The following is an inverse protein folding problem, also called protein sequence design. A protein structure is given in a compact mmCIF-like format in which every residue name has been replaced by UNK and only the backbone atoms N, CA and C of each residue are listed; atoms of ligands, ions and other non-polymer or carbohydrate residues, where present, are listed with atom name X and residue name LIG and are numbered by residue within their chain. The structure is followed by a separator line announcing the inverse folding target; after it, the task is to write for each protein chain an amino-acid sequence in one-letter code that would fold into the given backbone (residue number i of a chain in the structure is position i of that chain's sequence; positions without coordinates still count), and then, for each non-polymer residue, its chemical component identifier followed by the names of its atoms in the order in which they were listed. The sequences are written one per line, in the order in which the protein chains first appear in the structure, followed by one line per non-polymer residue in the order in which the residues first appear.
data_IF_664034567468
#
_entry.id   IF_664034567468
#
_cell.length_a   1.000
_cell.length_b   1.000
_cell.length_c   1.000
_cell.angle_alpha   90.00
_cell.angle_beta   90.00
_cell.angle_gamma   90.00
#
_symmetry.space_group_name_H-M   'P 1'
#
loop_
_entity.id
_entity.type
_entity.pdbx_description
1 polymer ?
#
# COMPACT_ATOMS: atom_id res chain seq x y z
N UNK A 1 -0.82 1.56 8.34
CA UNK A 1 -0.42 -0.13 7.87
C UNK A 1 0.24 -0.66 8.88
N UNK A 2 1.24 -0.24 9.29
CA UNK A 2 1.91 -1.11 10.57
C UNK A 2 0.87 -1.64 11.31
N UNK A 3 0.55 -0.63 12.23
CA UNK A 3 -0.64 -0.52 13.24
C UNK A 3 -1.70 -1.48 12.80
N UNK A 4 -1.80 -1.41 11.59
CA UNK A 4 -3.22 -2.34 10.79
C UNK A 4 -2.87 -3.91 10.88
N UNK A 5 -1.45 -3.77 10.55
CA UNK A 5 -0.89 -5.34 10.46
C UNK A 5 -0.89 -5.91 12.07
N UNK A 6 -0.22 -4.80 12.56
CA UNK A 6 -0.05 -5.28 14.16
C UNK A 6 -1.86 -5.60 15.07
N UNK A 7 -2.55 -5.33 14.09
CA UNK A 7 -3.79 -5.87 14.90
C UNK A 7 -3.96 -7.35 13.95
N UNK A 8 -4.34 -7.18 12.75
CA UNK A 8 -5.16 -8.24 12.06
C UNK A 8 -3.91 -9.22 12.03
N UNK A 9 -2.48 -9.03 11.82
CA UNK A 9 -1.92 -10.01 11.63
C UNK A 9 -0.65 -10.51 12.38
N UNK A 10 -0.84 -10.65 13.88
CA UNK A 10 0.26 -10.33 15.05
C UNK A 10 0.65 -11.55 14.78
N UNK A 11 0.52 -12.70 14.76
CA UNK A 11 0.96 -13.94 14.26
C UNK A 11 2.19 -13.84 13.14
N UNK A 12 2.12 -13.27 12.63
CA UNK A 12 3.23 -12.84 11.46
C UNK A 12 4.71 -11.51 12.39
N UNK A 13 4.45 -11.49 13.57
CA UNK A 13 5.17 -10.73 14.03
C UNK A 13 6.56 -10.88 14.37
N UNK A 14 7.16 -12.88 14.11
CA UNK A 14 8.43 -12.97 13.86
C UNK A 14 9.69 -11.98 14.44
N UNK A 15 9.94 -12.27 16.01
CA UNK A 15 10.50 -11.67 16.89
C UNK A 15 10.84 -10.50 16.38
N UNK A 16 9.98 -9.63 16.11
CA UNK A 16 9.92 -8.18 16.13
C UNK A 16 8.84 -7.75 17.04
N UNK A 17 8.93 -6.51 17.46
CA UNK A 17 7.45 -5.67 18.46
C UNK A 17 6.24 -5.76 17.74
N UNK A 18 6.99 -4.15 16.60
CA UNK A 18 5.90 -4.04 15.28
C UNK A 18 6.17 -3.95 13.95
N UNK A 19 5.42 -3.99 13.27
CA UNK A 19 5.43 -3.89 12.10
C UNK A 19 6.44 -2.94 11.54
N UNK A 20 5.79 -1.57 12.38
CA UNK A 20 7.17 -0.66 12.52
C UNK A 20 8.36 -0.48 12.03
N UNK A 21 8.69 -1.61 13.14
CA UNK A 21 10.52 -1.93 13.14
C UNK A 21 10.65 -2.33 11.94
N UNK A 22 10.22 -2.64 10.56
CA UNK A 22 10.72 -3.33 9.28
C UNK A 22 10.64 -1.98 8.68
N UNK A 23 10.57 -0.96 8.35
CA UNK A 23 10.92 0.20 8.20
C UNK A 23 11.87 0.38 7.83
N UNK A 24 12.72 0.34 6.48
CA UNK A 24 14.21 0.83 6.24
C UNK A 24 14.30 2.29 5.26
N UNK A 25 14.92 2.67 5.29
CA UNK A 25 14.82 4.21 4.29
C UNK A 25 15.82 3.83 3.05
N UNK A 26 15.77 4.20 2.39
CA UNK A 26 16.45 3.75 0.76
C UNK A 26 16.75 4.78 0.14
N UNK A 27 17.77 4.97 -1.11
CA UNK A 27 17.43 6.17 -1.81
C UNK A 27 16.99 6.73 -2.21
N UNK A 28 16.38 7.38 -2.38
CA UNK A 28 14.92 8.32 -3.74
C UNK A 28 15.38 7.93 -4.93
N UNK A 29 14.00 7.45 -5.53
CA UNK A 29 14.17 7.48 -6.69
C UNK A 29 14.37 8.41 -7.88
N UNK A 30 15.25 8.70 -8.94
CA UNK A 30 15.26 9.89 -9.85
C UNK A 30 14.34 10.30 -10.65
N UNK A 31 14.03 11.62 -10.39
CA UNK A 31 12.67 12.14 -11.10
C UNK A 31 11.86 11.95 -9.73
N UNK A 32 11.26 11.70 -8.48
CA UNK A 32 10.46 11.74 -7.74
C UNK A 32 10.23 12.91 -7.62
N UNK A 33 8.60 12.77 -8.43
CA UNK A 33 7.95 14.02 -8.13
C UNK A 33 7.27 14.50 -6.29
N UNK A 34 7.61 15.16 -5.88
CA UNK A 34 7.30 15.43 -4.42
C UNK A 34 6.08 15.64 -3.66
N UNK A 35 4.83 16.42 -4.66
CA UNK A 35 3.79 16.36 -4.48
C UNK A 35 2.66 16.31 -5.45
N UNK A 36 1.74 15.37 -5.47
CA UNK A 36 0.47 15.49 -6.40
C UNK A 36 -0.91 16.02 -5.60
N UNK A 37 -1.81 17.11 -6.24
CA UNK A 37 -2.80 17.23 -5.56
C UNK A 37 -3.91 17.37 -6.61
N UNK A 38 -4.65 17.09 -6.21
CA UNK A 38 -6.09 17.64 -7.85
C UNK A 38 -7.05 18.26 -6.30
N UNK A 39 -7.90 18.98 -7.76
CA UNK A 39 -9.08 19.61 -7.03
C UNK A 39 -10.51 18.73 -7.54
N UNK A 40 -11.23 18.19 -7.24
CA UNK A 40 -12.06 17.28 -7.39
C UNK A 40 -13.70 17.82 -7.88
N UNK A 41 -13.53 19.36 -7.52
CA UNK A 41 -14.71 20.42 -7.08
C UNK A 41 -15.76 20.29 -8.47
N UNK A 42 -15.38 19.67 -9.96
CA UNK A 42 -15.52 20.10 -11.25
C UNK A 42 -16.73 18.60 -10.89
N UNK A 43 -16.01 17.54 -10.74
CA UNK A 43 -16.76 16.31 -11.00
C UNK A 43 -18.08 16.20 -9.57
N UNK A 44 -17.64 17.09 -8.46
CA UNK A 44 -18.30 16.47 -7.42
C UNK A 44 -19.61 17.65 -7.60
N UNK A 45 -19.47 18.79 -8.41
CA UNK A 45 -20.39 19.51 -8.52
C UNK A 45 -21.50 19.41 -9.38
N UNK A 46 -21.02 19.29 -10.97
CA UNK A 46 -20.97 18.81 -12.43
C UNK A 46 -22.19 17.32 -12.15
N UNK A 47 -21.20 16.31 -11.43
CA UNK A 47 -22.07 14.67 -11.85
C UNK A 47 -22.86 14.29 -10.30
N UNK A 48 -22.64 15.45 -9.21
CA UNK A 48 -22.58 14.88 -7.78
C UNK A 48 -22.11 13.68 -7.21
N UNK A 49 -20.84 13.52 -7.85
CA UNK A 49 -19.39 12.77 -7.15
C UNK A 49 -18.83 13.20 -5.73
N UNK A 50 -18.78 11.81 -5.00
CA UNK A 50 -18.22 11.92 -4.05
C UNK A 50 -17.44 10.88 -3.64
N UNK A 51 -16.40 10.91 -2.86
CA UNK A 51 -16.02 8.95 -2.48
C UNK A 51 -16.74 8.85 -1.65
N UNK A 52 -16.93 7.26 -1.81
CA UNK A 52 -17.11 5.99 -0.58
C UNK A 52 -16.69 6.27 0.39
N UNK A 53 -15.36 6.35 0.49
CA UNK A 53 -14.07 5.81 1.60
C UNK A 53 -13.18 7.06 1.90
N UNK A 54 -13.38 7.42 3.23
CA UNK A 54 -11.84 7.74 3.63
C UNK A 54 -10.94 7.38 3.10
N UNK A 55 -8.90 7.84 3.41
CA UNK A 55 -8.19 6.85 3.50
C UNK A 55 -8.31 5.94 4.39
N UNK A 56 -8.06 5.98 5.95
CA UNK A 56 -8.28 5.15 6.58
C UNK A 56 -9.41 3.67 6.67
N UNK A 57 -10.67 4.19 6.29
CA UNK A 57 -11.55 2.73 5.27
C UNK A 57 -11.28 2.33 4.26
N UNK A 58 -10.63 2.79 3.75
CA UNK A 58 -9.86 2.38 2.04
C UNK A 58 -8.52 1.35 2.94
N UNK A 59 -7.93 1.52 3.34
CA UNK A 59 -6.59 1.38 3.46
C UNK A 59 -6.82 -0.07 5.02
N UNK A 60 -7.58 0.31 5.39
CA UNK A 60 -8.07 -0.80 6.40
C UNK A 60 -8.55 -2.30 5.62
N UNK A 61 -9.39 -1.62 4.27
CA UNK A 61 -9.79 -2.97 3.62
C UNK A 61 -9.39 -3.45 2.90
N UNK A 62 -8.17 -2.51 2.30
CA UNK A 62 -7.25 -3.25 1.29
C UNK A 62 -6.59 -3.64 2.14
N UNK A 63 -5.47 -3.64 3.50
CA UNK A 63 -5.17 -4.60 3.99
C UNK A 63 -5.79 -5.56 4.05
N UNK A 64 -6.92 -5.46 4.85
CA UNK A 64 -7.83 -7.09 4.88
C UNK A 64 -7.96 -7.76 3.79
N UNK A 65 -7.81 -7.63 2.53
CA UNK A 65 -8.20 -7.58 1.27
C UNK A 65 -6.86 -8.75 1.00
N UNK A 66 -6.03 -8.30 1.09
CA UNK A 66 -4.67 -8.86 0.61
C UNK A 66 -4.00 -10.20 1.80
N UNK A 67 -4.27 -9.67 3.00
CA UNK A 67 -4.59 -11.05 4.28
C UNK A 67 -5.37 -12.05 3.72
N UNK A 68 -6.67 -12.11 3.09
CA UNK A 68 -7.87 -12.74 3.12
C UNK A 68 -7.15 -13.60 1.86
N UNK A 69 -6.53 -12.79 0.41
CA UNK A 69 -6.52 -13.05 -0.46
C UNK A 69 -4.84 -13.64 -1.10
N UNK A 70 -5.02 -14.55 -0.26
CA UNK A 70 -3.27 -14.97 -0.57
C UNK A 70 -3.16 -15.93 -2.10
N UNK A 71 -3.86 -16.78 -2.36
CA UNK A 71 -3.79 -16.95 -3.32
C UNK A 71 -4.06 -16.13 -4.67
N UNK A 72 -4.25 -15.21 -4.60
CA UNK A 72 -4.46 -14.14 -5.96
C UNK A 72 -2.84 -13.87 -5.42
N UNK A 73 -2.27 -13.23 -5.12
CA UNK A 73 -1.16 -12.51 -4.78
C UNK A 73 0.15 -13.37 -4.81
N UNK A 74 -0.21 -14.49 -4.99
CA UNK A 74 0.92 -15.61 -4.42
C UNK A 74 1.50 -16.29 -5.82
N UNK A 75 0.38 -15.86 -6.71
CA UNK A 75 0.66 -16.56 -8.58
C UNK A 75 1.48 -15.32 -8.90
N UNK A 76 1.27 -14.19 -8.98
CA UNK A 76 1.89 -12.81 -9.05
C UNK A 76 2.99 -12.85 -8.93
N UNK A 77 3.82 -13.35 -7.60
CA UNK A 77 4.93 -13.24 -7.10
C UNK A 77 5.45 -14.43 -7.57
N UNK A 78 4.69 -16.00 -7.99
CA UNK A 78 5.68 -17.07 -8.81
C UNK A 78 5.93 -16.88 -10.39
N UNK A 79 5.33 -15.89 -10.90
CA UNK A 79 5.69 -15.82 -12.37
C UNK A 79 6.72 -14.91 -12.89
N UNK A 80 6.79 -13.73 -12.71
CA UNK A 80 7.53 -12.48 -13.23
C UNK A 80 8.26 -11.78 -12.55
N UNK A 81 7.38 -12.01 -10.59
CA UNK A 81 7.99 -10.22 -10.19
C UNK A 81 9.00 -11.29 -9.21
N UNK A 82 10.42 -11.00 -9.12
CA UNK A 82 11.19 -11.89 -7.90
C UNK A 82 11.86 -10.36 -6.97
N UNK A 83 10.51 -9.42 -6.72
CA UNK A 83 10.99 -8.49 -5.99
C UNK A 83 11.93 -7.12 -6.01
N UNK A 84 12.97 -7.94 -6.71
CA UNK A 84 13.98 -6.55 -6.94
C UNK A 84 13.79 -5.51 -7.27
N UNK A 85 14.44 -4.25 -7.29
CA UNK A 85 14.21 -3.02 -7.11
C UNK A 85 14.61 -2.68 -8.71
N UNK A 86 12.99 -2.25 -9.53
CA UNK A 86 13.45 -1.60 -10.66
C UNK A 86 13.79 -0.49 -11.06
N UNK A 87 14.58 0.04 -11.84
CA UNK A 87 14.93 0.91 -12.01
C UNK A 87 16.28 1.80 -12.09
N UNK A 88 17.10 0.59 -11.25
CA UNK A 88 17.84 1.28 -10.77
C UNK A 88 19.25 1.16 -11.98
N UNK A 89 18.77 -0.02 -13.27
CA UNK A 89 19.46 -0.25 -14.29
C UNK A 89 19.28 1.15 -15.34
N UNK A 90 20.45 1.97 -15.73
CA UNK A 90 20.22 2.76 -16.79
C UNK A 90 19.88 2.50 -18.04
#
# INVERSE_FOLDING_TARGET
ICGLLDKLAPNFLNNIESFQDLISFTTDRPGHDQRYAMNPSKITQQLDWSPNETFESGIHKTVQWYLNNQTWWSRILNDSYQGQRLGLMK
#
